data_IF_733979160744
#
_entry.id   IF_733979160744
#
_cell.length_a   1.000
_cell.length_b   1.000
_cell.length_c   1.000
_cell.angle_alpha   90.00
_cell.angle_beta   90.00
_cell.angle_gamma   90.00
#
_symmetry.space_group_name_H-M   'P 1'
#
loop_
_entity.id
_entity.type
_entity.pdbx_description
1 polymer ?
#
# COMPACT_ATOMS: atom_id res chain seq x y z
N UNK A 1 11.28 26.49 0.01
CA UNK A 1 10.97 25.50 -0.89
C UNK A 1 10.41 24.70 0.83
N UNK A 2 8.81 24.02 0.38
CA UNK A 2 8.82 23.01 1.62
C UNK A 2 9.98 22.06 1.73
N UNK A 3 9.73 21.16 3.11
CA UNK A 3 10.37 20.21 3.39
C UNK A 3 10.51 18.76 2.60
N UNK A 4 11.04 18.39 2.33
CA UNK A 4 11.23 16.99 1.69
C UNK A 4 10.12 16.29 2.48
N UNK A 5 9.14 14.95 1.71
CA UNK A 5 8.63 13.67 2.34
C UNK A 5 9.47 12.45 1.87
N UNK A 6 9.57 11.92 2.72
CA UNK A 6 10.57 10.51 2.78
C UNK A 6 9.27 9.65 3.04
N UNK A 7 9.89 8.61 2.03
CA UNK A 7 9.14 7.42 1.45
C UNK A 7 10.22 6.27 2.15
N UNK A 8 9.68 4.82 2.84
CA UNK A 8 9.89 4.17 3.33
C UNK A 8 9.84 3.32 2.53
N UNK A 9 10.23 2.37 2.08
CA UNK A 9 10.05 1.07 1.23
C UNK A 9 9.58 1.63 -0.45
N UNK A 10 10.55 2.83 -0.85
CA UNK A 10 10.52 3.71 -1.82
C UNK A 10 10.94 2.49 -3.41
N UNK A 11 11.43 1.61 -3.23
CA UNK A 11 11.91 0.25 -4.13
C UNK A 11 11.15 -0.88 -4.32
N UNK A 12 10.00 -1.10 -3.50
CA UNK A 12 8.90 -1.98 -3.31
C UNK A 12 7.90 -0.80 -4.40
N UNK A 13 6.84 -2.18 -4.48
CA UNK A 13 5.90 -1.78 -5.21
C UNK A 13 4.89 -0.83 -4.37
N UNK A 14 4.70 -0.90 -3.18
CA UNK A 14 3.74 -0.12 -3.06
C UNK A 14 4.12 1.74 -2.75
N UNK A 15 5.36 1.17 -1.40
CA UNK A 15 6.35 2.67 -1.55
C UNK A 15 6.91 3.74 -2.44
N UNK A 16 7.35 2.39 -3.70
CA UNK A 16 7.48 3.37 -5.15
C UNK A 16 6.50 3.65 -5.84
N UNK A 17 5.13 3.46 -5.91
CA UNK A 17 4.34 4.10 -6.54
C UNK A 17 3.64 5.36 -5.48
N UNK A 18 3.81 5.13 -4.15
CA UNK A 18 3.23 6.66 -3.79
C UNK A 18 4.92 7.40 -3.78
N UNK A 19 6.27 7.31 -3.55
CA UNK A 19 7.29 8.05 -4.44
C UNK A 19 7.00 8.59 -5.54
N UNK A 20 6.50 8.07 -6.75
CA UNK A 20 6.11 8.32 -8.21
C UNK A 20 5.18 9.27 -8.23
N UNK A 21 4.18 9.00 -7.71
CA UNK A 21 2.78 10.19 -7.10
C UNK A 21 3.24 10.93 -6.81
N UNK A 22 3.67 11.36 -5.50
CA UNK A 22 4.65 12.68 -4.55
C UNK A 22 5.61 13.65 -5.66
N UNK A 23 5.84 12.99 -6.51
CA UNK A 23 7.04 13.43 -7.51
C UNK A 23 6.23 13.84 -8.68
N UNK A 24 5.16 13.24 -9.12
CA UNK A 24 4.00 13.47 -10.19
C UNK A 24 2.87 15.01 -9.49
N UNK A 25 3.13 14.97 -8.05
CA UNK A 25 2.31 16.31 -7.85
C UNK A 25 3.12 17.44 -7.25
N UNK A 26 4.28 16.81 -8.24
CA UNK A 26 5.70 18.17 -7.77
C UNK A 26 6.10 18.12 -6.01
N UNK A 27 6.00 17.19 -5.60
CA UNK A 27 6.48 17.14 -4.03
C UNK A 27 8.30 17.20 -3.91
N UNK A 28 8.92 17.86 -3.12
CA UNK A 28 10.29 16.91 -2.98
C UNK A 28 10.26 15.75 -2.26
N UNK A 29 10.79 15.24 -2.79
CA UNK A 29 10.71 13.03 -2.51
C UNK A 29 11.97 12.86 -2.35
N UNK A 30 12.58 12.35 -0.90
CA UNK A 30 13.42 11.09 -0.40
C UNK A 30 13.16 9.87 -0.32
N UNK A 31 13.18 9.14 -0.95
CA UNK A 31 13.39 7.83 -0.52
C UNK A 31 14.02 7.09 0.18
N UNK A 32 13.92 6.44 1.09
CA UNK A 32 14.53 5.37 2.15
C UNK A 32 15.09 4.39 1.44
N UNK A 33 16.28 3.73 0.97
CA UNK A 33 17.02 2.62 0.67
C UNK A 33 17.86 2.22 1.47
N UNK A 34 18.61 0.85 1.51
CA UNK A 34 19.55 -0.01 2.45
C UNK A 34 20.72 -0.15 1.16
N UNK A 35 20.81 -0.16 -0.58
CA UNK A 35 22.13 -0.14 -1.00
C UNK A 35 21.17 0.90 -2.47
N UNK A 36 22.11 1.67 -2.49
CA UNK A 36 21.62 3.18 -3.29
C UNK A 36 22.38 2.87 -4.94
N UNK A 37 23.17 1.95 -4.55
CA UNK A 37 23.78 1.66 -5.89
C UNK A 37 22.71 0.35 -6.58
N UNK A 38 21.79 -0.04 -6.03
CA UNK A 38 21.08 -1.82 -6.60
C UNK A 38 20.32 -0.86 -7.56
N UNK A 39 19.99 -1.92 -8.79
CA UNK A 39 19.31 -1.60 -9.68
C UNK A 39 18.08 -0.98 -9.55
N UNK A 40 17.02 -1.44 -8.47
CA UNK A 40 15.90 -0.44 -8.33
C UNK A 40 16.00 0.84 -7.29
N UNK A 41 17.60 1.08 -6.48
CA UNK A 41 17.16 2.26 -6.17
C UNK A 41 17.52 3.30 -6.92
N UNK A 42 18.77 2.84 -8.28
CA UNK A 42 19.19 3.62 -9.39
C UNK A 42 17.59 3.90 -10.26
N UNK A 43 16.22 3.15 -10.38
CA UNK A 43 15.74 3.22 -10.73
C UNK A 43 14.62 4.55 -10.47
N UNK A 44 14.48 4.38 -9.26
CA UNK A 44 13.78 5.34 -8.18
C UNK A 44 14.32 6.69 -8.16
N UNK A 45 15.97 6.68 -8.20
CA UNK A 45 16.57 7.96 -8.65
C UNK A 45 16.19 8.94 -9.46
N UNK A 46 16.05 7.77 -10.68
CA UNK A 46 15.92 7.92 -12.50
C UNK A 46 14.79 8.94 -12.50
N UNK A 47 13.55 8.21 -11.84
CA UNK A 47 12.65 8.56 -10.95
C UNK A 47 12.31 9.94 -10.83
N UNK A 48 13.08 10.80 -10.01
CA UNK A 48 13.37 12.74 -10.03
C UNK A 48 13.74 12.41 -8.40
N UNK A 49 13.42 10.76 -7.65
CA UNK A 49 13.46 10.84 -5.98
C UNK A 49 14.81 10.89 -5.17
N UNK A 50 15.32 11.34 -4.52
CA UNK A 50 16.50 11.73 -3.82
C UNK A 50 16.43 10.57 -2.97
N UNK A 51 17.65 9.59 -3.15
CA UNK A 51 17.86 8.60 -2.14
C UNK A 51 18.67 8.79 -0.83
N UNK A 52 17.83 8.46 0.53
CA UNK A 52 18.92 8.74 1.44
C UNK A 52 19.18 6.74 2.30
N UNK A 53 20.66 6.68 2.83
CA UNK A 53 20.55 5.34 2.97
C UNK A 53 20.01 5.34 4.54
N UNK A 54 19.32 3.99 4.82
CA UNK A 54 18.99 3.54 5.77
C UNK A 54 18.35 2.08 5.95
N UNK A 55 17.84 1.69 6.91
CA UNK A 55 16.95 0.40 7.21
C UNK A 55 15.99 -0.05 8.68
N UNK A 56 15.17 -0.18 7.81
CA UNK A 56 14.14 -0.18 9.36
C UNK A 56 14.26 -0.83 10.33
N UNK A 57 15.50 -1.91 10.28
CA UNK A 57 16.19 -2.48 11.58
C UNK A 57 17.19 -1.65 12.25
N UNK A 58 17.53 -0.73 11.75
CA UNK A 58 18.66 0.41 12.06
C UNK A 58 17.67 1.62 12.94
N UNK A 59 17.39 1.75 14.06
CA UNK A 59 16.68 3.43 14.62
C UNK A 59 17.64 4.36 14.33
N UNK A 60 19.09 3.99 14.27
CA UNK A 60 19.46 5.18 14.50
C UNK A 60 19.78 6.09 12.89
N UNK A 61 19.42 4.77 11.60
CA UNK A 61 19.43 5.41 10.51
C UNK A 61 18.14 6.55 10.19
N UNK A 62 17.44 5.49 11.08
CA UNK A 62 16.06 6.29 10.85
C UNK A 62 15.95 7.80 11.29
N UNK A 63 16.29 7.96 12.27
CA UNK A 63 16.71 8.89 13.10
C UNK A 63 17.09 9.94 12.10
N UNK A 64 18.35 10.00 11.56
CA UNK A 64 19.05 10.44 10.59
C UNK A 64 18.34 11.22 9.23
N UNK A 65 17.97 9.75 9.13
CA UNK A 65 17.00 9.77 7.61
C UNK A 65 15.60 11.29 7.75
N UNK A 66 14.99 11.10 9.33
CA UNK A 66 14.04 11.65 9.38
C UNK A 66 14.50 13.26 10.03
N UNK A 67 15.64 13.43 9.90
CA UNK A 67 15.80 14.76 10.02
C UNK A 67 15.77 15.74 8.87
N UNK A 68 15.36 17.18 8.97
CA UNK A 68 14.98 17.99 8.26
C UNK A 68 13.83 17.66 6.80
N UNK A 69 12.94 16.75 7.35
CA UNK A 69 12.07 16.37 6.51
C UNK A 69 10.40 17.08 7.20
N UNK A 70 9.36 17.34 6.18
CA UNK A 70 8.37 17.56 6.48
C UNK A 70 7.32 16.37 7.15
N UNK A 71 7.30 15.31 6.32
CA UNK A 71 6.46 14.36 6.62
C UNK A 71 7.30 13.18 6.08
N UNK A 72 7.28 11.63 7.10
CA UNK A 72 7.35 10.52 6.67
C UNK A 72 6.21 10.15 5.92
N UNK A 73 6.04 9.17 4.98
CA UNK A 73 5.55 8.13 4.54
C UNK A 73 5.88 6.45 4.86
N UNK A 74 5.34 5.89 6.00
CA UNK A 74 5.86 4.32 6.42
C UNK A 74 5.22 3.49 6.19
N UNK A 75 5.48 3.06 5.21
CA UNK A 75 5.74 1.52 4.87
C UNK A 75 6.26 0.40 5.49
N UNK A 76 6.05 -0.31 5.95
CA UNK A 76 6.17 -1.93 6.99
C UNK A 76 5.56 -3.08 5.81
N UNK A 77 6.87 -3.92 6.12
CA UNK A 77 6.18 -5.14 5.76
C UNK A 77 6.49 -6.64 6.28
N UNK A 78 5.40 -7.55 6.14
CA UNK A 78 5.23 -8.72 7.04
C UNK A 78 6.27 -10.04 6.29
N UNK A 79 6.21 -9.96 5.01
CA UNK A 79 6.34 -10.44 3.53
C UNK A 79 7.97 -11.26 3.59
N UNK A 80 9.06 -10.36 4.70
CA UNK A 80 10.21 -10.27 4.24
C UNK A 80 10.39 -11.48 5.45
N UNK A 81 10.49 -10.72 6.21
CA UNK A 81 10.77 -11.66 8.35
C UNK A 81 9.83 -11.97 9.23
N UNK A 82 8.38 -11.65 8.69
CA UNK A 82 7.43 -12.28 9.36
C UNK A 82 6.54 -11.03 9.90
N UNK A 83 5.35 -10.85 10.50
CA UNK A 83 4.35 -10.28 11.52
C UNK A 83 5.05 -9.30 12.72
N UNK A 84 6.07 -10.43 13.35
CA UNK A 84 7.18 -9.77 14.54
C UNK A 84 8.30 -9.15 13.98
N UNK A 85 8.87 -9.29 13.00
CA UNK A 85 9.85 -7.92 12.47
C UNK A 85 8.46 -6.63 11.83
N UNK A 86 7.82 -6.81 11.20
CA UNK A 86 7.25 -6.01 11.23
C UNK A 86 6.47 -4.88 11.94
N UNK A 87 6.13 -5.64 12.93
CA UNK A 87 5.64 -4.75 14.41
C UNK A 87 7.23 -4.45 15.34
N UNK A 88 8.57 -4.91 15.07
CA UNK A 88 9.70 -4.35 15.42
C UNK A 88 10.43 -2.76 14.59
N UNK A 89 9.61 -3.07 12.82
CA UNK A 89 9.62 -1.83 12.45
C UNK A 89 9.42 -0.45 12.41
N UNK A 90 7.86 -1.22 12.56
CA UNK A 90 6.75 -0.13 12.88
C UNK A 90 7.22 0.54 14.42
N UNK A 91 7.77 -0.04 15.31
CA UNK A 91 8.56 0.08 16.73
C UNK A 91 9.52 1.56 16.34
N UNK A 92 10.41 0.44 15.74
CA UNK A 92 11.52 1.62 15.44
C UNK A 92 11.31 2.97 14.42
N UNK A 93 10.77 3.11 13.75
CA UNK A 93 9.66 3.82 12.75
C UNK A 93 9.37 5.03 14.04
N UNK A 94 8.74 4.85 14.86
CA UNK A 94 7.60 5.65 15.62
C UNK A 94 8.69 6.25 16.53
N UNK A 95 9.50 5.18 17.20
CA UNK A 95 11.04 5.82 18.36
C UNK A 95 11.57 6.91 17.15
N UNK A 96 11.79 6.52 16.36
CA UNK A 96 12.55 7.36 15.49
C UNK A 96 12.04 9.14 15.04
N UNK A 97 10.70 8.52 14.49
CA UNK A 97 10.03 9.57 14.79
C UNK A 97 9.90 10.85 15.72
N UNK A 98 9.41 10.03 17.08
CA UNK A 98 9.60 11.13 18.34
C UNK A 98 10.97 11.76 18.47
N UNK A 99 12.21 10.74 18.36
CA UNK A 99 13.43 11.17 18.56
C UNK A 99 14.29 12.61 17.68
N UNK A 100 13.56 12.32 16.58
CA UNK A 100 13.77 13.42 15.38
C UNK A 100 12.79 14.60 15.45
N UNK A 101 11.78 14.43 16.57
CA UNK A 101 10.89 15.63 16.38
C UNK A 101 10.07 15.54 14.93
N UNK A 102 9.64 14.48 14.56
CA UNK A 102 9.16 14.58 13.06
C UNK A 102 7.48 15.38 12.76
N UNK A 103 7.54 16.09 12.03
CA UNK A 103 6.33 17.38 12.05
C UNK A 103 5.18 15.78 11.59
N UNK A 104 5.21 15.61 11.26
CA UNK A 104 3.81 14.04 10.27
C UNK A 104 4.01 12.84 10.44
N UNK A 105 4.10 12.11 10.86
CA UNK A 105 3.91 10.62 10.15
C UNK A 105 3.03 10.27 9.50
N UNK A 106 2.95 9.97 8.13
CA UNK A 106 1.80 8.72 7.82
C UNK A 106 2.13 7.65 7.86
N UNK A 107 1.49 6.53 8.15
CA UNK A 107 1.89 5.17 8.14
C UNK A 107 0.77 4.52 7.03
N UNK A 108 1.58 3.69 6.88
CA UNK A 108 0.69 2.40 5.91
C UNK A 108 0.21 1.27 6.58
N UNK A 109 -0.88 0.85 6.39
CA UNK A 109 -1.99 -0.24 7.13
C UNK A 109 -1.90 -0.88 6.34
N UNK A 110 -3.70 -1.16 6.33
CA UNK A 110 -4.38 -2.57 5.65
C UNK A 110 -5.70 -1.99 5.86
N UNK A 111 -7.22 -1.45 5.23
CA UNK A 111 -8.36 -1.39 5.47
C UNK A 111 -8.91 -2.67 6.73
N UNK A 112 -9.53 -2.48 7.50
CA UNK A 112 -10.21 -3.27 8.09
C UNK A 112 -8.99 -4.05 9.34
N UNK A 113 -7.67 -3.26 9.35
CA UNK A 113 -7.00 -3.89 10.72
C UNK A 113 -7.70 -3.83 11.88
N UNK A 114 -7.46 -4.58 12.66
CA UNK A 114 -7.90 -5.21 13.74
C UNK A 114 -9.48 -5.47 14.58
N UNK A 115 -9.71 -5.43 12.59
CA UNK A 115 -11.34 -6.12 12.69
C UNK A 115 -11.20 -7.57 11.90
N UNK A 116 -10.54 -7.61 11.02
CA UNK A 116 -10.15 -8.85 10.22
C UNK A 116 -9.33 -9.83 11.22
N UNK A 117 -9.58 -11.29 10.80
CA UNK A 117 -9.45 -12.25 11.37
C UNK A 117 -7.70 -12.53 10.87
N UNK A 118 -7.03 -11.62 10.26
CA UNK A 118 -6.15 -12.03 9.45
C UNK A 118 -4.52 -11.36 9.94
N UNK A 119 -3.70 -12.76 9.93
CA UNK A 119 -2.54 -12.12 11.17
C UNK A 119 -1.52 -11.17 10.64
N UNK A 120 -1.66 -10.88 9.37
CA UNK A 120 -0.52 -9.21 9.06
C UNK A 120 -1.82 -8.49 8.76
N UNK A 121 -2.80 -8.54 8.93
CA UNK A 121 -3.66 -7.30 9.57
C UNK A 121 -3.69 -7.10 10.85
N UNK A 122 -3.88 -8.00 11.70
CA UNK A 122 -3.29 -7.89 13.37
C UNK A 122 -1.91 -7.45 13.62
N UNK A 123 -0.43 -7.25 12.87
CA UNK A 123 0.87 -6.97 13.40
C UNK A 123 0.45 -5.11 12.75
N UNK A 124 -0.32 -4.98 12.06
CA UNK A 124 -0.21 -3.62 11.46
C UNK A 124 -1.31 -2.75 12.43
N UNK A 125 -2.35 -3.69 12.67
CA UNK A 125 -3.36 -3.23 13.92
C UNK A 125 -2.32 -2.37 15.32
N UNK A 126 -1.32 -3.56 15.46
CA UNK A 126 -1.14 -3.36 16.75
C UNK A 126 0.30 -2.24 16.78
N UNK A 127 0.86 -1.84 15.21
CA UNK A 127 1.54 -0.96 15.00
C UNK A 127 0.94 0.82 15.00
N UNK A 128 -0.37 0.37 14.07
CA UNK A 128 -1.52 1.56 14.13
C UNK A 128 -1.82 2.09 16.29
N UNK A 129 -2.02 0.88 16.66
CA UNK A 129 -2.55 1.04 18.44
C UNK A 129 -1.40 2.19 19.07
N UNK A 130 -0.21 1.49 18.47
CA UNK A 130 1.41 2.15 19.36
C UNK A 130 1.58 3.54 19.16
N UNK A 131 1.15 3.54 17.70
CA UNK A 131 1.29 5.09 17.34
C UNK A 131 0.28 5.98 17.43
N UNK A 132 -0.99 5.49 17.66
CA UNK A 132 -2.11 6.11 18.79
C UNK A 132 -1.72 6.45 20.23
N UNK A 133 -0.90 6.33 20.59
CA UNK A 133 0.04 6.14 22.38
C UNK A 133 0.53 7.37 22.09
N UNK A 134 1.42 8.06 20.94
CA UNK A 134 2.26 9.11 20.76
C UNK A 134 1.54 10.45 20.63
N UNK A 135 2.15 11.36 21.25
CA UNK A 135 2.14 12.59 21.19
C UNK A 135 2.69 13.15 19.44
N UNK A 136 2.89 12.21 18.83
CA UNK A 136 3.32 12.19 17.47
C UNK A 136 2.02 13.03 16.01
N UNK A 137 1.84 14.02 15.42
CA UNK A 137 1.33 14.02 14.48
C UNK A 137 1.69 12.96 13.64
N UNK A 138 0.11 12.17 13.70
CA UNK A 138 0.53 10.79 12.65
C UNK A 138 -1.14 10.95 11.70
N UNK A 139 -1.19 10.54 10.48
CA UNK A 139 -2.58 9.32 10.09
C UNK A 139 -1.99 8.48 9.70
N UNK A 140 -2.99 7.30 9.76
CA UNK A 140 -3.23 6.10 9.42
C UNK A 140 -3.75 5.89 7.59
N UNK A 141 -2.96 5.47 6.40
CA UNK A 141 -3.42 5.45 4.89
C UNK A 141 -3.38 3.89 5.06
N UNK A 142 -4.99 3.48 5.16
CA UNK A 142 -5.14 1.91 5.30
C UNK A 142 -5.90 1.42 4.03
N UNK A 143 -5.60 1.57 2.90
CA UNK A 143 -5.71 1.09 1.51
C UNK A 143 -6.60 -0.68 1.41
N UNK A 144 -7.19 -0.74 0.64
CA UNK A 144 -8.15 -2.47 0.85
C UNK A 144 -7.19 -3.09 0.04
N UNK A 145 -7.52 -3.76 -0.96
CA UNK A 145 -6.78 -4.88 -1.74
C UNK A 145 -5.82 -4.10 -3.28
N UNK A 146 -4.88 -4.46 -3.57
CA UNK A 146 -4.55 -3.84 -4.49
C UNK A 146 -4.77 -4.35 -6.37
N UNK A 147 -4.71 -3.73 -6.86
CA UNK A 147 -5.22 -3.78 -8.23
C UNK A 147 -3.81 -4.93 -9.14
N UNK A 148 -2.89 -4.22 -8.18
CA UNK A 148 -1.42 -4.69 -8.43
C UNK A 148 -0.84 -6.39 -8.24
N UNK A 149 -2.14 -6.55 -7.29
CA UNK A 149 -1.58 -8.28 -6.66
C UNK A 149 -1.88 -8.97 -7.86
N UNK A 150 -2.78 -8.88 -9.06
CA UNK A 150 -3.58 -9.41 -9.72
C UNK A 150 -2.60 -9.83 -10.94
N UNK A 151 -0.94 -9.22 -11.20
CA UNK A 151 0.12 -8.82 -11.58
C UNK A 151 0.77 -10.97 -11.43
N UNK A 152 0.22 -10.97 -9.86
CA UNK A 152 0.80 -12.47 -9.93
C UNK A 152 0.84 -13.78 -10.26
N UNK A 153 -0.80 -13.47 -11.03
CA UNK A 153 -1.27 -14.42 -11.50
C UNK A 153 -0.89 -13.61 -13.78
N UNK A 154 0.10 -12.82 -13.74
CA UNK A 154 -0.04 -12.77 -14.94
C UNK A 154 0.74 -13.62 -15.92
N UNK A 155 0.98 -15.55 -15.80
CA UNK A 155 1.18 -16.53 -16.63
C UNK A 155 -0.16 -16.80 -16.90
N UNK A 156 -0.43 -17.00 -16.06
CA UNK A 156 -2.21 -17.41 -16.22
C UNK A 156 -3.25 -16.78 -17.31
N UNK A 157 -3.03 -15.26 -16.71
CA UNK A 157 -3.65 -14.74 -17.21
C UNK A 157 -3.22 -14.56 -19.28
N UNK A 158 -1.81 -14.20 -19.40
CA UNK A 158 -1.15 -14.59 -20.64
C UNK A 158 -2.01 -16.04 -21.05
N UNK A 159 -2.22 -16.86 -20.23
CA UNK A 159 -3.32 -18.15 -21.11
C UNK A 159 -4.69 -18.49 -20.54
N UNK A 160 -5.13 -17.70 -20.49
CA UNK A 160 -6.32 -17.13 -20.70
C UNK A 160 -7.37 -17.26 -19.13
N UNK A 161 -7.14 -17.40 -18.25
CA UNK A 161 -7.40 -17.64 -16.87
C UNK A 161 -6.95 -16.59 -15.91
N UNK A 162 -8.01 -16.23 -15.02
CA UNK A 162 -7.27 -15.54 -14.10
C UNK A 162 -8.14 -16.16 -12.25
N UNK A 163 -6.75 -17.14 -11.90
CA UNK A 163 -7.04 -17.91 -10.83
C UNK A 163 -7.31 -17.01 -9.51
N UNK A 164 -8.68 -16.86 -8.79
CA UNK A 164 -8.68 -16.44 -7.87
C UNK A 164 -9.50 -17.00 -6.60
N UNK A 165 -9.14 -16.87 -5.13
CA UNK A 165 -9.99 -17.89 -4.36
C UNK A 165 -11.06 -16.67 -3.70
N UNK A 166 -11.31 -15.86 -4.07
CA UNK A 166 -12.91 -14.86 -3.96
C UNK A 166 -13.74 -15.58 -5.18
N UNK A 167 -14.87 -15.84 -4.27
CA UNK A 167 -16.02 -15.88 -5.46
C UNK A 167 -16.34 -15.10 -6.48
N UNK A 168 -16.61 -15.83 -7.99
CA UNK A 168 -16.70 -14.86 -8.78
C UNK A 168 -18.03 -14.00 -8.77
N UNK A 169 -19.13 -13.82 -8.25
CA UNK A 169 -19.81 -12.97 -7.45
C UNK A 169 -19.57 -11.83 -6.32
N UNK A 170 -18.55 -12.21 -5.59
CA UNK A 170 -18.37 -11.31 -4.68
C UNK A 170 -17.36 -9.90 -4.94
N UNK A 171 -17.82 -8.94 -4.47
CA UNK A 171 -17.20 -7.31 -5.01
C UNK A 171 -16.08 -7.49 -4.07
N UNK A 172 -15.12 -7.22 -4.71
CA UNK A 172 -13.56 -6.99 -4.25
C UNK A 172 -13.44 -5.52 -4.07
N UNK A 173 -13.23 -4.96 -3.07
CA UNK A 173 -12.66 -3.46 -2.67
C UNK A 173 -11.50 -3.66 -2.63
N UNK A 174 -11.36 -2.84 -3.89
CA UNK A 174 -9.57 -2.31 -4.53
C UNK A 174 -9.39 -0.80 -4.71
N UNK A 175 -8.34 -0.96 -4.92
CA UNK A 175 -7.52 0.65 -5.27
C UNK A 175 -6.11 -0.26 -6.09
N UNK A 176 -5.99 0.92 -7.22
CA UNK A 176 -5.03 0.80 -7.78
C UNK A 176 -3.69 2.29 -6.84
N UNK A 177 -2.29 1.77 -7.24
CA UNK A 177 -1.00 2.16 -6.39
C UNK A 177 -0.82 3.16 -7.02
N UNK A 178 -1.18 3.79 -8.38
CA UNK A 178 -1.28 4.97 -8.51
C UNK A 178 -2.19 6.42 -8.04
N UNK A 179 -3.69 5.72 -8.00
CA UNK A 179 -5.00 6.85 -7.20
C UNK A 179 -4.05 6.39 -5.74
N UNK A 180 -3.68 5.28 -5.05
CA UNK A 180 -3.47 5.37 -3.96
C UNK A 180 -2.63 6.81 -3.09
N UNK A 181 -1.51 7.10 -4.55
CA UNK A 181 -0.68 8.37 -4.35
C UNK A 181 -1.10 9.37 -4.74
N UNK A 182 -1.95 9.52 -5.29
CA UNK A 182 -2.75 10.67 -5.66
C UNK A 182 -3.44 10.99 -4.37
N UNK A 183 -4.63 9.58 -3.62
CA UNK A 183 -4.92 10.45 -1.88
C UNK A 183 -3.65 10.32 -1.15
N UNK A 184 -2.50 9.92 -1.47
CA UNK A 184 -1.63 10.44 -0.39
C UNK A 184 -1.02 11.97 -0.37
N UNK A 185 -1.16 12.20 -1.74
CA UNK A 185 -1.29 13.88 -2.02
C UNK A 185 -1.58 14.52 -1.55
N UNK A 186 -3.27 14.11 -1.54
CA UNK A 186 -4.36 15.22 -1.29
C UNK A 186 -5.00 15.36 0.15
N UNK A 187 -4.25 14.17 0.85
CA UNK A 187 -3.71 14.20 2.35
C UNK A 187 -2.89 15.23 3.20
N UNK A 188 -1.50 15.14 2.32
CA UNK A 188 -0.75 15.85 2.52
C UNK A 188 -1.21 17.44 2.11
N UNK A 189 -1.73 17.36 0.99
CA UNK A 189 -2.48 19.38 1.38
C UNK A 189 -3.11 19.80 2.40
N UNK A 190 -4.17 18.78 2.77
CA UNK A 190 -5.05 18.99 3.56
C UNK A 190 -4.88 18.34 4.91
N UNK A 191 -3.49 18.52 5.63
CA UNK A 191 -3.04 17.96 6.55
C UNK A 191 -4.07 18.28 8.47
N UNK A 192 -4.74 19.69 8.30
CA UNK A 192 -5.37 19.96 8.93
C UNK A 192 -6.32 19.21 9.14
N UNK A 193 -7.04 18.40 8.98
CA UNK A 193 -8.11 17.79 8.00
C UNK A 193 -7.89 15.51 8.61
N UNK A 194 -6.28 15.83 8.59
CA UNK A 194 -5.69 14.62 8.48
C UNK A 194 -5.81 13.73 9.96
N UNK A 195 -4.60 14.58 10.19
CA UNK A 195 -3.89 14.44 11.60
C UNK A 195 -4.94 14.17 12.64
N UNK A 196 -4.47 12.59 13.20
CA UNK A 196 -5.11 12.24 14.11
C UNK A 196 -5.91 11.32 13.15
N UNK A 197 -6.19 11.01 12.50
CA UNK A 197 -7.33 10.20 11.23
C UNK A 197 -6.66 8.74 10.85
N UNK A 198 -8.03 7.80 10.85
CA UNK A 198 -7.59 6.60 10.28
C UNK A 198 -8.58 6.73 8.30
N UNK A 199 -7.59 6.79 7.77
CA UNK A 199 -8.32 6.69 6.17
C UNK A 199 -8.38 5.55 5.64
N UNK A 200 -9.47 4.86 5.43
CA UNK A 200 -9.32 3.74 4.34
C UNK A 200 -9.87 4.01 2.86
N UNK A 201 -9.28 3.31 2.15
CA UNK A 201 -8.65 4.10 1.01
C UNK A 201 -9.32 2.61 -0.13
N UNK A 202 -10.32 2.60 -1.29
CA UNK A 202 -11.11 1.63 -2.05
C UNK A 202 -10.80 2.74 -3.20
N UNK A 203 -10.61 2.17 -4.81
CA UNK A 203 -11.33 3.17 -5.43
C UNK A 203 -12.08 2.62 -6.55
N UNK A 204 -12.46 1.10 -6.20
CA UNK A 204 -13.14 -0.07 -7.12
C UNK A 204 -13.79 -0.66 -6.42
N UNK A 205 -14.76 -1.93 -6.83
CA UNK A 205 -15.32 -3.25 -6.28
C UNK A 205 -16.08 -3.93 -7.25
N UNK A 206 -14.99 -4.41 -8.15
CA UNK A 206 -14.98 -5.00 -9.34
C UNK A 206 -15.44 -6.44 -9.00
N UNK A 207 -16.42 -7.56 -9.39
CA UNK A 207 -16.28 -9.20 -8.85
C UNK A 207 -14.81 -9.75 -9.35
N UNK A 208 -14.50 -10.81 -9.18
CA UNK A 208 -13.74 -11.67 -9.71
C UNK A 208 -14.09 -12.28 -11.38
N UNK A 209 -15.27 -11.85 -11.42
CA UNK A 209 -15.80 -12.39 -12.79
C UNK A 209 -15.63 -11.40 -14.06
N UNK A 210 -16.30 -9.66 -13.33
CA UNK A 210 -16.06 -8.94 -13.99
C UNK A 210 -14.49 -8.34 -14.26
N UNK A 211 -13.65 -9.29 -13.57
CA UNK A 211 -12.17 -8.40 -13.22
C UNK A 211 -11.85 -9.54 -14.66
N UNK A 212 -11.99 -10.81 -14.44
CA UNK A 212 -11.48 -12.07 -15.43
C UNK A 212 -12.49 -11.19 -16.85
N UNK A 213 -13.41 -10.69 -17.29
CA UNK A 213 -13.76 -10.25 -18.14
C UNK A 213 -12.79 -8.67 -18.45
N UNK A 214 -12.57 -8.20 -17.57
CA UNK A 214 -11.88 -6.95 -18.07
C UNK A 214 -10.37 -7.58 -18.49
N UNK A 215 -9.75 -8.32 -18.30
CA UNK A 215 -8.29 -9.12 -19.16
C UNK A 215 -8.82 -9.85 -20.41
N UNK A 216 -9.99 -10.15 -20.97
CA UNK A 216 -10.58 -10.75 -21.61
C UNK A 216 -10.21 -12.33 -21.70
N UNK A 217 -10.19 -12.88 -20.05
CA UNK A 217 -9.94 -14.03 -19.87
C UNK A 217 -11.06 -15.12 -18.54
N UNK A 218 -11.39 -15.92 -18.94
CA UNK A 218 -11.93 -16.70 -17.65
C UNK A 218 -11.56 -16.63 -16.35
N UNK A 219 -12.65 -16.94 -15.36
CA UNK A 219 -12.59 -16.97 -13.90
C UNK A 219 -12.36 -18.71 -13.68
N UNK A 220 -11.02 -18.86 -12.88
CA UNK A 220 -10.37 -19.90 -12.50
C UNK A 220 -10.77 -20.18 -11.04
N UNK A 221 -11.93 -20.83 -10.43
CA UNK A 221 -11.99 -20.95 -8.92
C UNK A 221 -10.73 -21.34 -8.46
N UNK A 222 -9.94 -20.95 -7.15
CA UNK A 222 -8.80 -21.49 -6.56
C UNK A 222 -9.90 -21.76 -5.36
N UNK A 223 -9.33 -23.26 -4.06
CA UNK A 223 -9.85 -23.63 -3.26
C UNK A 223 -8.52 -22.47 -2.03
N UNK A 224 -9.30 -22.52 -1.01
CA UNK A 224 -8.76 -21.98 0.09
C UNK A 224 -8.04 -23.00 0.87
N UNK A 225 -8.21 -24.36 0.79
CA UNK A 225 -7.55 -25.50 1.24
C UNK A 225 -6.16 -25.43 -0.05
N UNK A 226 -6.37 -25.17 -0.84
CA UNK A 226 -4.78 -25.26 -2.07
C UNK A 226 -3.98 -23.62 -1.00
N UNK A 227 -5.07 -22.76 -1.48
CA UNK A 227 -3.88 -21.11 -0.73
C UNK A 227 -3.32 -21.68 0.63
N UNK A 228 -4.41 -22.41 1.42
CA UNK A 228 -3.74 -22.93 2.68
C UNK A 228 -2.82 -23.64 2.84
N UNK A 229 -2.57 -24.41 1.81
CA UNK A 229 -1.08 -25.52 1.74
C UNK A 229 0.06 -24.97 0.99
N UNK A 230 -0.37 -23.42 0.83
CA UNK A 230 1.23 -22.28 0.81
C UNK A 230 1.56 -21.37 1.55
N UNK A 231 0.31 -21.12 2.34
CA UNK A 231 0.20 -19.57 3.31
C UNK A 231 -0.78 -19.83 3.92
N UNK A 232 -0.96 -20.07 5.38
CA UNK A 232 -2.55 -19.99 6.02
C UNK A 232 -2.84 -18.67 6.41
N UNK A 233 -1.76 -17.93 6.28
CA UNK A 233 -1.77 -16.17 6.19
C UNK A 233 -2.97 -15.37 5.09
N UNK A 234 -2.24 -16.11 3.68
CA UNK A 234 -2.73 -16.01 2.99
C UNK A 234 -4.60 -16.29 2.61
N UNK A 235 -4.40 -17.26 3.20
CA UNK A 235 -5.96 -18.22 3.43
C UNK A 235 -6.63 -17.69 4.14
N UNK A 236 -6.65 -16.77 5.33
CA UNK A 236 -7.48 -16.08 6.35
C UNK A 236 -7.38 -15.08 5.76
N UNK A 237 -6.89 -14.25 4.93
CA UNK A 237 -6.93 -13.30 3.98
C UNK A 237 -8.04 -13.25 3.56
N UNK A 238 -8.27 -14.46 1.93
CA UNK A 238 -8.76 -14.65 1.11
C UNK A 238 -10.42 -15.00 2.06
N UNK A 239 -10.15 -16.24 2.86
CA UNK A 239 -11.56 -16.43 3.65
C UNK A 239 -12.44 -15.00 4.15
N UNK A 240 -11.63 -14.07 4.64
CA UNK A 240 -12.18 -12.97 5.17
C UNK A 240 -12.67 -11.75 3.73
N UNK A 241 -11.81 -11.97 2.59
CA UNK A 241 -12.45 -11.55 1.79
C UNK A 241 -13.81 -12.33 0.95
N UNK A 242 -13.80 -13.41 1.00
CA UNK A 242 -14.73 -14.28 0.46
C UNK A 242 -16.00 -13.85 1.67
N UNK A 243 -15.97 -13.64 2.25
CA UNK A 243 -16.89 -13.31 3.64
C UNK A 243 -17.49 -12.15 4.16
N UNK A 244 -16.79 -11.25 5.24
CA UNK A 244 -17.29 -10.27 5.32
C UNK A 244 -16.89 -9.00 4.45
N UNK A 245 -15.41 -9.59 3.98
CA UNK A 245 -14.61 -8.07 3.01
C UNK A 245 -14.85 -6.77 3.78
N UNK A 246 -13.74 -5.58 3.06
CA UNK A 246 -13.31 -4.51 3.75
C UNK A 246 -15.03 -3.42 4.08
N UNK A 247 -15.86 -3.67 3.69
CA UNK A 247 -16.93 -3.25 4.07
C UNK A 247 -17.00 -1.54 3.29
N UNK A 248 -15.90 -0.97 2.46
CA UNK A 248 -16.15 0.36 2.40
C UNK A 248 -16.66 1.19 1.55
N UNK A 249 -17.78 2.34 1.71
CA UNK A 249 -18.43 3.05 0.57
C UNK A 249 -17.07 3.73 -0.09
N UNK A 250 -17.08 2.97 -1.74
CA UNK A 250 -16.21 3.66 -2.58
C UNK A 250 -16.97 4.88 -3.23
N UNK A 251 -18.21 5.19 -3.17
CA UNK A 251 -18.80 6.70 -3.58
C UNK A 251 -18.31 7.26 -2.53
N UNK A 252 -18.15 7.41 -1.15
CA UNK A 252 -17.77 8.38 -0.07
C UNK A 252 -16.48 8.54 -0.01
N UNK A 253 -15.57 7.38 -0.66
CA UNK A 253 -14.32 7.76 -0.39
C UNK A 253 -14.07 8.68 -1.84
N UNK A 254 -14.29 8.21 -2.60
CA UNK A 254 -14.68 9.65 -4.30
C UNK A 254 -14.92 11.01 -4.00
N UNK A 255 -15.86 10.60 -3.42
CA UNK A 255 -16.60 11.99 -2.91
C UNK A 255 -15.70 12.77 -2.32
N UNK A 256 -14.60 12.19 -1.17
CA UNK A 256 -13.84 13.17 -0.10
C UNK A 256 -12.34 13.34 -1.05
N UNK A 257 -12.28 12.34 -2.06
CA UNK A 257 -11.34 12.83 -2.83
C UNK A 257 -11.38 13.18 -4.43
N UNK A 258 -12.14 14.33 -4.51
CA UNK A 258 -12.82 14.49 -5.74
C UNK A 258 -11.67 15.06 -6.53
N UNK A 259 -10.21 15.56 -6.15
CA UNK A 259 -9.22 16.47 -7.07
C UNK A 259 -8.63 14.64 -7.47
N UNK A 260 -8.54 13.14 -7.25
CA UNK A 260 -8.07 12.21 -7.24
C UNK A 260 -9.34 11.81 -8.84
N UNK A 261 -8.19 11.51 -9.89
CA UNK A 261 -8.26 11.06 -11.02
C UNK A 261 -8.65 9.51 -10.50
N UNK A 262 -9.79 8.63 -10.11
CA UNK A 262 -10.08 7.33 -9.94
C UNK A 262 -10.34 6.65 -11.19
N UNK A 263 -8.88 5.20 -11.39
CA UNK A 263 -8.83 4.63 -12.13
C UNK A 263 -10.30 3.24 -12.15
N UNK A 264 -10.89 3.29 -13.29
CA UNK A 264 -12.00 2.09 -13.09
C UNK A 264 -11.08 0.96 -13.35
N UNK A 265 -11.02 -0.81 -12.23
CA UNK A 265 -10.54 -1.71 -12.66
C UNK A 265 -10.56 -2.09 -14.04
N UNK A 266 -11.94 -1.99 -14.95
CA UNK A 266 -11.63 -2.85 -16.30
C UNK A 266 -10.69 -1.39 -17.10
N UNK A 267 -10.60 -0.38 -16.70
CA UNK A 267 -9.83 0.59 -17.74
C UNK A 267 -8.49 -0.01 -17.36
N UNK A 268 -7.77 0.01 -16.07
CA UNK A 268 -5.96 -0.25 -15.53
C UNK A 268 -6.01 -1.74 -15.87
N UNK A 269 -6.94 -3.02 -16.52
CA UNK A 269 -6.66 -4.08 -16.38
C UNK A 269 -6.57 -4.21 -18.53
N UNK A 270 -6.97 -3.37 -18.89
CA UNK A 270 -6.85 -3.33 -20.30
C UNK A 270 -5.51 -3.04 -20.24
N UNK A 271 -5.15 -1.37 -19.71
CA UNK A 271 -3.35 -0.86 -19.89
C UNK A 271 -2.51 -2.10 -19.74
N UNK A 272 -3.02 -2.97 -18.45
CA UNK A 272 -2.06 -4.22 -18.00
C UNK A 272 -1.71 -5.40 -18.96
N UNK A 273 -2.84 -5.16 -19.56
CA UNK A 273 -3.31 -6.52 -20.32
C UNK A 273 -2.33 -6.47 -21.47
N UNK A 274 -2.21 -5.53 -21.63
CA UNK A 274 -0.98 -5.16 -23.09
C UNK A 274 0.44 -5.08 -22.47
N UNK A 275 0.59 -5.20 -21.56
CA UNK A 275 2.14 -5.27 -20.53
C UNK A 275 2.37 -6.61 -20.52
N UNK A 276 0.83 -7.83 -20.20
CA UNK A 276 1.29 -8.97 -20.16
C UNK A 276 1.32 -10.06 -21.31
N UNK A 277 0.98 -9.40 -22.65
CA UNK A 277 0.88 -10.41 -23.69
C UNK A 277 2.59 -10.66 -24.33
N UNK A 278 2.26 -11.67 -24.30
CA UNK A 278 3.30 -12.53 -25.16
C UNK A 278 4.30 -11.15 -26.43
N UNK A 279 5.47 -10.77 -26.02
CA UNK A 279 5.72 -10.27 -27.39
C UNK A 279 6.05 -10.97 -28.45
#
# INVERSE_FOLDING_TARGET
>A
MADPILVLGATGTHGGAIARGLVAARRSVRGLVRDPESPRAQAVRAGGVELVTGDLMDPASLTRAFAGVGAVYAVTTPFEHGAHDEERQGSHIIEAASQAGLPWLLLASVASAGRAPVPHFASKARIEARLAETDLAWTVIAPSYFYENVLGARDAIATGKLPMAVPPDKPLHQVALVDLGAVVAAVLDRRVEHVGARVEVAGDAPTPAEMAAAFGVRYEPVSLEEIRGRSADLAAMYEFLSGTGYGIEVSAVRARYPEVVWTPFAEWARAAASAIAPA
#
